data_IF_397708743523
#
_entry.id   IF_397708743523
#
_cell.length_a   1.000
_cell.length_b   1.000
_cell.length_c   1.000
_cell.angle_alpha   90.00
_cell.angle_beta   90.00
_cell.angle_gamma   90.00
#
_symmetry.space_group_name_H-M   'P 1'
#
loop_
_entity.id
_entity.type
_entity.pdbx_description
1 polymer ?
#
# COMPACT_ATOMS: atom_id res chain seq x y z
N UNK A 1 20.34 -42.55 9.11
CA UNK A 1 21.74 -41.40 8.71
C UNK A 1 20.88 -40.48 7.34
N UNK A 2 20.66 -41.08 6.45
CA UNK A 2 20.04 -40.49 5.15
C UNK A 2 18.61 -39.88 5.13
N UNK A 3 17.90 -40.49 5.86
CA UNK A 3 16.41 -39.94 6.87
C UNK A 3 16.82 -38.62 7.71
N UNK A 4 17.58 -38.25 8.45
CA UNK A 4 18.00 -37.35 9.20
C UNK A 4 18.78 -36.08 8.49
N UNK A 5 19.63 -36.52 7.36
CA UNK A 5 20.43 -35.42 6.62
C UNK A 5 19.30 -34.83 5.96
N UNK A 6 18.39 -35.79 4.87
CA UNK A 6 17.42 -34.37 4.50
C UNK A 6 16.75 -34.23 4.62
N UNK A 7 16.39 -33.95 6.38
CA UNK A 7 15.48 -33.11 7.24
C UNK A 7 16.11 -32.21 7.66
N UNK A 8 17.50 -31.88 7.95
CA UNK A 8 17.81 -31.15 8.00
C UNK A 8 18.05 -29.94 6.93
N UNK A 9 18.48 -30.11 5.73
CA UNK A 9 18.42 -29.77 4.55
C UNK A 9 17.12 -29.29 4.36
N UNK A 10 15.76 -29.66 4.41
CA UNK A 10 14.80 -29.39 4.29
C UNK A 10 14.19 -28.10 5.23
N UNK A 11 14.45 -28.16 6.59
CA UNK A 11 14.29 -27.46 7.25
C UNK A 11 15.19 -26.08 7.39
N UNK A 12 16.68 -25.99 6.78
CA UNK A 12 17.48 -25.08 6.65
C UNK A 12 17.01 -24.23 5.39
N UNK A 13 16.58 -24.57 4.44
CA UNK A 13 16.21 -24.20 3.12
C UNK A 13 14.63 -23.57 3.34
N UNK A 14 13.71 -24.08 3.86
CA UNK A 14 12.29 -23.47 4.75
C UNK A 14 12.80 -22.10 5.56
N UNK A 15 13.86 -22.48 6.51
CA UNK A 15 14.20 -21.25 7.22
C UNK A 15 14.84 -20.07 6.95
N UNK A 16 15.73 -20.64 6.00
CA UNK A 16 16.28 -18.84 4.91
C UNK A 16 15.49 -18.81 4.12
N UNK A 17 14.69 -19.41 3.39
CA UNK A 17 13.15 -18.79 2.47
C UNK A 17 12.64 -17.51 3.57
N UNK A 18 12.39 -18.60 4.63
CA UNK A 18 10.65 -17.87 5.41
C UNK A 18 11.71 -16.38 6.49
N UNK A 19 13.25 -16.37 6.47
CA UNK A 19 14.19 -15.57 7.00
C UNK A 19 13.96 -14.08 6.10
N UNK A 20 14.19 -14.83 4.92
CA UNK A 20 14.69 -13.34 3.79
C UNK A 20 12.90 -12.99 3.89
N UNK A 21 12.15 -13.71 3.31
CA UNK A 21 11.16 -12.96 3.28
C UNK A 21 10.40 -12.24 4.20
N UNK A 22 10.32 -12.84 5.57
CA UNK A 22 9.96 -12.59 6.62
C UNK A 22 11.21 -10.88 7.07
N UNK A 23 12.29 -10.89 6.34
CA UNK A 23 12.80 -8.98 6.36
C UNK A 23 12.38 -8.93 5.82
N UNK A 24 11.72 -8.72 4.08
CA UNK A 24 11.42 -7.41 3.47
C UNK A 24 9.74 -7.46 3.91
N UNK A 25 8.83 -8.61 4.57
CA UNK A 25 7.84 -7.92 5.36
C UNK A 25 7.95 -7.27 6.36
N UNK A 26 9.12 -7.18 7.09
CA UNK A 26 9.63 -5.93 8.45
C UNK A 26 9.79 -4.68 7.88
N UNK A 27 10.79 -4.76 6.84
CA UNK A 27 11.32 -3.59 6.50
C UNK A 27 9.85 -2.51 5.01
N UNK A 28 9.48 -3.37 4.75
CA UNK A 28 7.65 -3.13 3.73
C UNK A 28 7.32 -2.57 5.01
N UNK A 29 6.85 -3.40 6.16
CA UNK A 29 5.81 -2.43 7.59
C UNK A 29 6.54 -1.38 8.27
N UNK A 30 7.60 -1.42 8.40
CA UNK A 30 7.91 -0.27 8.87
C UNK A 30 8.13 0.64 7.67
N UNK A 31 8.22 0.92 6.69
CA UNK A 31 7.91 2.25 5.66
C UNK A 31 6.82 2.31 5.46
N UNK A 32 5.93 1.74 5.44
CA UNK A 32 4.74 1.78 5.42
C UNK A 32 3.73 2.47 6.55
N UNK A 33 4.60 1.97 8.11
CA UNK A 33 4.37 2.61 9.32
C UNK A 33 4.66 4.41 9.19
N UNK A 34 6.04 4.45 8.81
CA UNK A 34 6.63 5.67 8.56
C UNK A 34 5.66 6.78 7.40
N UNK A 35 5.54 5.89 6.07
CA UNK A 35 4.60 6.76 5.36
C UNK A 35 3.11 7.07 6.42
N UNK A 36 2.69 6.29 6.88
CA UNK A 36 1.59 6.32 7.53
C UNK A 36 1.14 7.52 8.85
N UNK A 37 2.31 7.87 9.45
CA UNK A 37 2.61 8.83 10.06
C UNK A 37 3.24 10.18 9.39
N UNK A 38 4.28 9.95 8.90
CA UNK A 38 4.26 11.22 7.74
C UNK A 38 2.89 12.25 7.23
N UNK A 39 2.20 10.97 6.56
CA UNK A 39 0.59 10.94 6.38
C UNK A 39 -0.12 11.75 7.40
N UNK A 40 -0.39 11.41 8.40
CA UNK A 40 -0.96 12.25 9.31
C UNK A 40 -0.68 13.08 10.27
N UNK A 41 0.67 13.41 10.24
CA UNK A 41 1.65 15.00 10.45
C UNK A 41 0.69 15.52 9.74
N UNK A 42 0.99 15.46 8.36
CA UNK A 42 0.81 16.19 7.30
C UNK A 42 -0.87 16.31 7.46
N UNK A 43 -1.94 15.66 7.74
CA UNK A 43 -3.04 16.03 7.97
C UNK A 43 -3.68 16.66 8.89
N UNK A 44 -2.93 16.35 10.32
CA UNK A 44 -3.04 16.78 11.49
C UNK A 44 -2.69 18.45 11.59
N UNK A 45 -1.53 18.60 11.03
CA UNK A 45 -1.25 20.21 10.55
C UNK A 45 -2.85 21.24 9.81
N UNK A 46 -3.12 20.61 9.00
CA UNK A 46 -4.49 21.02 8.18
C UNK A 46 -5.70 20.93 8.60
N UNK A 47 -6.25 19.79 9.53
CA UNK A 47 -7.47 19.78 10.39
C UNK A 47 -7.63 20.77 11.88
N UNK A 48 -6.52 21.19 12.24
CA UNK A 48 -6.73 22.37 13.28
C UNK A 48 -7.01 23.49 12.30
N UNK A 49 -7.39 23.72 11.10
CA UNK A 49 -7.76 24.60 10.63
C UNK A 49 -9.25 24.12 9.23
N UNK A 50 -9.81 22.65 9.73
CA UNK A 50 -11.09 22.41 9.48
C UNK A 50 -11.78 21.40 9.97
N UNK A 51 -13.20 21.91 9.62
CA UNK A 51 -14.49 20.94 11.23
C UNK A 51 -14.67 19.82 10.55
N UNK A 52 -14.33 19.33 9.68
CA UNK A 52 -14.67 17.74 8.92
C UNK A 52 -13.38 16.77 8.90
N UNK A 53 -13.40 16.03 10.27
CA UNK A 53 -12.49 15.02 10.71
C UNK A 53 -12.79 13.36 9.93
N UNK A 54 -12.19 13.71 8.25
CA UNK A 54 -11.88 11.96 7.94
C UNK A 54 -10.58 11.16 8.52
N UNK A 55 -10.76 10.91 9.98
CA UNK A 55 -9.37 10.89 10.88
C UNK A 55 -9.34 9.03 10.10
N UNK A 56 -10.07 8.34 9.47
CA UNK A 56 -9.86 6.68 9.55
C UNK A 56 -8.84 6.28 8.60
N UNK A 57 -8.31 7.31 7.53
CA UNK A 57 -7.54 6.80 6.26
C UNK A 57 -6.43 6.97 6.37
N UNK A 58 -5.62 7.33 7.39
CA UNK A 58 -4.09 7.35 7.89
C UNK A 58 -4.32 6.22 9.23
N UNK A 59 -4.85 6.64 9.81
CA UNK A 59 -5.18 5.40 11.12
C UNK A 59 -5.34 3.66 10.12
N UNK A 60 -6.09 3.96 9.15
CA UNK A 60 -6.12 1.99 8.54
C UNK A 60 -4.26 2.39 8.15
N UNK A 61 -3.96 3.02 7.06
CA UNK A 61 -2.71 2.81 6.66
C UNK A 61 -1.66 2.08 7.99
N UNK A 62 -1.78 3.02 8.77
CA UNK A 62 -0.54 2.79 9.85
C UNK A 62 -1.23 1.24 10.50
N UNK A 63 -2.23 0.84 10.50
CA UNK A 63 -3.24 -0.22 11.15
C UNK A 63 -2.67 -1.71 10.75
N UNK A 64 -2.36 -0.75 8.66
CA UNK A 64 -2.13 -2.28 7.60
C UNK A 64 -0.70 -2.64 7.70
N UNK A 65 0.31 -1.41 8.20
CA UNK A 65 1.75 -1.16 8.55
C UNK A 65 1.86 -2.22 9.77
N UNK A 66 1.77 -2.16 10.69
CA UNK A 66 1.36 -2.98 12.11
C UNK A 66 1.03 -4.55 11.75
N UNK A 67 0.22 -5.09 10.91
CA UNK A 67 0.09 -6.22 10.59
C UNK A 67 0.98 -6.66 10.09
N UNK A 68 1.72 -6.26 9.05
CA UNK A 68 2.37 -6.85 8.00
C UNK A 68 3.69 -6.86 8.96
N UNK A 69 4.42 -6.09 9.92
CA UNK A 69 5.65 -6.29 10.92
C UNK A 69 5.19 -7.25 11.69
N UNK A 70 3.69 -7.48 12.30
CA UNK A 70 3.88 -8.37 13.17
C UNK A 70 3.86 -9.85 12.34
N UNK A 71 3.55 -9.99 10.87
CA UNK A 71 3.32 -11.41 9.97
C UNK A 71 4.91 -11.64 9.63
N UNK A 72 5.80 -10.51 9.55
CA UNK A 72 7.24 -10.44 9.76
C UNK A 72 7.54 -11.41 10.67
N UNK A 73 7.44 -10.47 12.16
CA UNK A 73 8.30 -11.18 12.90
C UNK A 73 7.49 -13.05 13.52
N UNK A 74 6.95 -13.04 13.07
CA UNK A 74 6.04 -14.74 13.06
C UNK A 74 6.76 -15.39 12.06
N UNK A 75 7.14 -14.69 10.82
CA UNK A 75 7.69 -15.56 9.61
C UNK A 75 8.84 -15.66 10.17
N UNK A 76 9.92 -14.78 10.46
CA UNK A 76 11.34 -14.96 11.08
C UNK A 76 11.73 -15.87 12.20
N UNK A 77 10.36 -15.83 13.22
CA UNK A 77 10.39 -16.70 14.27
C UNK A 77 10.05 -18.56 14.40
N UNK A 78 9.26 -17.94 13.39
CA UNK A 78 8.42 -19.44 12.70
C UNK A 78 9.35 -20.29 12.28
N UNK A 79 9.93 -19.63 11.34
CA UNK A 79 11.07 -20.12 10.32
C UNK A 79 12.68 -21.22 11.62
N UNK A 80 13.02 -19.93 12.55
CA UNK A 80 13.76 -20.17 13.03
C UNK A 80 13.70 -21.13 14.14
N UNK A 81 12.61 -20.98 14.95
CA UNK A 81 12.38 -21.63 16.60
C UNK A 81 11.75 -22.76 16.18
N UNK A 82 11.00 -23.20 15.07
CA UNK A 82 11.02 -24.67 14.34
C UNK A 82 9.55 -25.16 15.28
N UNK A 83 8.44 -24.25 15.77
CA UNK A 83 7.68 -24.55 16.84
C UNK A 83 6.36 -24.82 15.66
N UNK A 84 5.66 -26.06 15.98
CA UNK A 84 4.47 -26.37 15.43
C UNK A 84 3.46 -25.67 15.61
N UNK A 85 3.17 -24.53 16.90
CA UNK A 85 1.97 -23.82 17.04
C UNK A 85 2.15 -22.73 16.37
N UNK A 86 3.57 -21.80 16.40
CA UNK A 86 4.09 -20.73 15.57
C UNK A 86 3.68 -20.70 13.98
N UNK A 87 4.48 -22.10 13.68
CA UNK A 87 4.26 -22.12 11.75
C UNK A 87 3.17 -22.31 11.23
N UNK A 88 2.20 -22.94 12.43
CA UNK A 88 0.61 -23.16 12.08
C UNK A 88 -0.32 -22.03 12.24
N UNK A 89 0.06 -20.75 13.21
CA UNK A 89 -0.49 -19.33 12.99
C UNK A 89 0.27 -18.72 11.83
N UNK A 90 1.32 -19.20 11.45
CA UNK A 90 1.90 -18.23 10.70
C UNK A 90 0.91 -18.84 9.13
N UNK A 91 0.89 -20.35 8.82
CA UNK A 91 -0.30 -20.72 7.80
C UNK A 91 -1.71 -20.04 7.64
N UNK A 92 -2.06 -20.13 8.84
CA UNK A 92 -3.48 -19.51 8.97
C UNK A 92 -3.54 -18.01 8.53
N UNK A 93 -2.48 -17.57 9.10
CA UNK A 93 -2.57 -15.92 8.64
C UNK A 93 -2.35 -15.29 6.97
N UNK A 94 -1.19 -16.59 6.63
CA UNK A 94 -0.98 -16.44 5.07
C UNK A 94 -2.48 -16.68 4.49
N UNK A 95 -2.98 -17.63 4.84
CA UNK A 95 -4.15 -18.32 3.84
C UNK A 95 -5.04 -17.26 4.00
N UNK A 96 -5.58 -16.70 5.01
CA UNK A 96 -6.27 -15.55 5.27
C UNK A 96 -5.99 -14.32 4.79
N UNK A 97 -4.91 -13.67 4.33
CA UNK A 97 -3.98 -13.02 3.88
C UNK A 97 -4.79 -13.59 1.50
N UNK A 98 -4.18 -14.41 1.42
CA UNK A 98 -4.38 -14.74 0.21
C UNK A 98 -6.11 -14.80 -0.34
N UNK A 99 -6.85 -14.82 0.92
CA UNK A 99 -8.52 -14.83 0.71
C UNK A 99 -8.89 -13.68 0.65
N UNK A 100 -7.83 -12.90 1.26
CA UNK A 100 -8.42 -11.15 1.15
C UNK A 100 -7.91 -10.35 -0.05
N UNK A 101 -6.74 -11.13 -0.33
CA UNK A 101 -6.20 -10.72 -1.77
C UNK A 101 -7.54 -10.76 -3.20
N UNK A 102 -7.76 -12.25 -2.82
CA UNK A 102 -8.57 -12.52 -3.75
C UNK A 102 -9.57 -11.98 -4.07
N UNK A 103 -10.41 -11.07 -2.64
CA UNK A 103 -11.55 -10.74 -2.39
C UNK A 103 -11.21 -9.15 -3.12
N UNK A 104 -10.19 -8.14 -2.03
CA UNK A 104 -10.06 -7.33 -3.00
C UNK A 104 -9.74 -7.06 -4.39
N UNK A 105 -8.83 -8.30 -5.22
CA UNK A 105 -8.84 -8.02 -6.07
C UNK A 105 -10.20 -8.48 -7.32
N UNK A 106 -10.99 -9.30 -6.42
CA UNK A 106 -12.42 -9.54 -7.31
C UNK A 106 -13.03 -7.87 -7.21
N UNK A 107 -13.12 -7.20 -5.90
CA UNK A 107 -13.96 -5.94 -5.90
C UNK A 107 -12.83 -4.90 -6.88
N UNK A 108 -11.74 -4.93 -7.22
CA UNK A 108 -11.07 -3.78 -8.26
C UNK A 108 -11.39 -4.38 -9.55
N UNK A 109 -11.28 -5.63 -9.61
CA UNK A 109 -11.72 -5.90 -11.37
C UNK A 109 -13.01 -5.32 -11.32
N UNK A 110 -14.32 -5.28 -10.81
CA UNK A 110 -15.62 -5.02 -10.52
C UNK A 110 -15.93 -3.60 -10.66
N UNK A 111 -14.61 -3.01 -10.36
CA UNK A 111 -14.56 -1.21 -9.55
C UNK A 111 -14.00 -0.66 -11.37
N UNK A 112 -12.88 -1.42 -11.67
CA UNK A 112 -12.30 -0.79 -12.65
C UNK A 112 -12.95 -0.12 -13.88
N UNK A 113 -14.36 -1.06 -14.44
CA UNK A 113 -15.15 -0.27 -15.38
C UNK A 113 -15.77 0.60 -14.93
N UNK A 114 -15.82 1.26 -13.91
CA UNK A 114 -16.50 2.59 -12.97
C UNK A 114 -15.15 3.90 -12.52
N UNK A 115 -13.89 3.41 -12.80
CA UNK A 115 -12.84 3.87 -12.68
C UNK A 115 -12.70 5.30 -13.09
N UNK A 116 -13.28 5.58 -14.46
CA UNK A 116 -12.96 6.88 -15.08
C UNK A 116 -13.95 8.05 -14.30
N UNK A 117 -15.13 7.13 -14.25
CA UNK A 117 -16.80 7.91 -13.73
C UNK A 117 -16.32 8.50 -12.31
N UNK A 118 -15.83 7.78 -11.35
CA UNK A 118 -15.50 7.95 -10.20
C UNK A 118 -14.37 8.58 -10.05
N UNK A 119 -13.15 8.74 -10.94
CA UNK A 119 -12.13 9.60 -10.69
C UNK A 119 -12.55 10.90 -11.18
N UNK A 120 -13.64 11.31 -12.36
CA UNK A 120 -13.89 12.32 -12.50
C UNK A 120 -14.83 12.72 -11.73
N UNK A 121 -15.62 12.62 -10.98
CA UNK A 121 -16.16 13.20 -9.96
C UNK A 121 -15.30 13.60 -8.47
N UNK A 122 -14.73 12.44 -8.03
CA UNK A 122 -13.81 12.86 -7.28
C UNK A 122 -12.72 14.24 -7.19
N UNK A 123 -12.29 14.24 -8.78
CA UNK A 123 -11.49 15.18 -9.21
C UNK A 123 -11.97 17.05 -8.99
N UNK A 124 -13.76 16.26 -9.96
CA UNK A 124 -14.67 17.33 -10.33
C UNK A 124 -14.66 18.46 -8.48
N UNK A 125 -15.10 16.79 -7.66
CA UNK A 125 -15.83 17.65 -5.77
C UNK A 125 -14.80 17.91 -5.46
N UNK A 126 -13.24 17.82 -5.47
CA UNK A 126 -12.75 18.02 -4.80
C UNK A 126 -11.70 19.54 -5.46
N UNK A 127 -12.58 19.72 -6.44
CA UNK A 127 -12.86 21.58 -7.12
C UNK A 127 -13.41 22.49 -6.58
N UNK A 128 -14.79 21.68 -6.48
CA UNK A 128 -15.82 21.99 -5.79
C UNK A 128 -15.89 22.44 -4.49
N UNK A 129 -15.18 21.64 -3.84
CA UNK A 129 -14.79 22.17 -2.24
C UNK A 129 -13.54 22.62 -1.99
N UNK A 130 -12.91 23.46 -2.93
CA UNK A 130 -11.26 23.46 -2.81
C UNK A 130 -11.28 24.24 -1.52
N UNK A 131 -12.32 25.48 -1.36
CA UNK A 131 -12.08 26.89 -0.24
C UNK A 131 -12.54 26.51 1.18
N UNK A 132 -13.17 25.17 0.68
CA UNK A 132 -14.09 24.55 2.41
C UNK A 132 -13.28 23.37 2.85
N UNK A 133 -12.36 22.66 2.45
CA UNK A 133 -11.51 21.28 2.89
C UNK A 133 -9.70 21.32 2.12
N UNK A 134 -9.52 21.67 3.48
CA UNK A 134 -7.97 21.57 3.52
C UNK A 134 -7.56 20.30 2.50
N UNK A 135 -7.77 19.37 3.04
CA UNK A 135 -8.00 17.97 2.01
C UNK A 135 -7.28 18.14 0.67
N UNK A 136 -8.56 18.57 0.44
CA UNK A 136 -9.03 18.86 -1.48
C UNK A 136 -8.08 19.85 -1.65
N UNK A 137 -7.21 20.84 -1.23
CA UNK A 137 -6.64 21.79 -1.91
C UNK A 137 -5.18 21.21 -1.49
N UNK A 138 -4.60 20.45 -0.86
CA UNK A 138 -3.32 19.87 -0.99
C UNK A 138 -3.17 18.65 -1.67
N UNK A 139 -4.81 17.84 -2.06
CA UNK A 139 -4.43 16.73 -3.21
C UNK A 139 -4.44 17.33 -4.33
N UNK A 140 -5.17 18.69 -5.08
CA UNK A 140 -5.32 19.74 -5.98
C UNK A 140 -3.67 20.20 -6.30
N UNK A 141 -2.93 21.07 -5.42
CA UNK A 141 -1.92 21.30 -5.19
C UNK A 141 -0.77 20.09 -5.74
N UNK A 142 -0.84 18.97 -4.94
CA UNK A 142 -0.43 17.74 -5.66
C UNK A 142 -0.22 17.61 -6.92
N UNK A 143 -1.56 17.30 -7.00
CA UNK A 143 -2.12 16.83 -8.61
C UNK A 143 -1.60 17.92 -9.93
N UNK A 144 -1.74 18.96 -9.51
CA UNK A 144 -1.38 19.99 -10.01
C UNK A 144 0.20 20.09 -10.08
N UNK A 145 0.91 20.05 -9.42
CA UNK A 145 2.78 20.18 -9.35
C UNK A 145 2.98 18.76 -10.27
N UNK A 146 2.32 17.35 -9.91
CA UNK A 146 2.88 15.99 -10.36
C UNK A 146 2.31 15.86 -11.40
N UNK A 147 1.35 16.62 -12.34
CA UNK A 147 0.85 16.38 -13.55
C UNK A 147 1.02 17.37 -14.37
N UNK A 148 1.39 18.90 -13.67
CA UNK A 148 1.18 19.77 -14.38
C UNK A 148 0.48 19.97 -15.39
N UNK A 149 -1.13 19.95 -14.62
CA UNK A 149 -2.51 20.44 -15.20
C UNK A 149 -2.64 21.16 -13.87
N UNK A 150 -4.08 21.94 -14.63
CA UNK A 150 -4.80 22.71 -13.47
C UNK A 150 -6.61 22.35 -13.54
N UNK A 151 -6.84 22.18 -12.08
CA UNK A 151 -8.86 22.07 -11.70
C UNK A 151 -8.83 20.86 -12.51
N UNK A 152 -10.00 20.66 -13.27
CA UNK A 152 -10.66 19.75 -13.14
C UNK A 152 -10.76 19.16 -14.83
N UNK A 153 -11.15 20.47 -15.62
CA UNK A 153 -11.11 20.48 -17.20
C UNK A 153 -10.23 21.43 -17.63
N UNK A 154 -9.85 22.40 -16.57
CA UNK A 154 -9.16 23.41 -16.84
C UNK A 154 -9.07 24.72 -15.82
N UNK A 155 -8.25 26.06 -15.64
CA UNK A 155 -7.77 27.09 -14.89
C UNK A 155 -9.57 27.65 -15.21
N UNK A 156 -10.60 27.63 -15.73
CA UNK A 156 -11.84 28.23 -15.81
C UNK A 156 -12.49 27.70 -14.44
N UNK A 157 -12.51 26.27 -14.25
CA UNK A 157 -13.19 25.51 -12.97
C UNK A 157 -13.41 26.59 -12.11
N UNK A 158 -12.15 27.49 -11.46
CA UNK A 158 -12.27 28.11 -10.79
C UNK A 158 -12.84 29.91 -10.52
N UNK A 159 -13.56 30.10 -10.02
CA UNK A 159 -14.34 31.30 -10.38
C UNK A 159 -13.57 32.39 -9.86
N UNK A 160 -12.42 32.54 -8.27
CA UNK A 160 -11.93 33.78 -8.37
C UNK A 160 -10.67 33.75 -8.90
N UNK A 161 -9.95 34.52 -9.55
CA UNK A 161 -8.68 34.51 -10.21
C UNK A 161 -7.47 34.83 -8.90
N UNK A 162 -7.95 34.50 -7.67
CA UNK A 162 -7.09 34.15 -6.69
C UNK A 162 -6.97 33.14 -5.96
N UNK A 163 -7.93 32.38 -6.27
CA UNK A 163 -7.88 30.70 -6.41
C UNK A 163 -6.89 29.96 -7.39
N UNK A 164 -7.09 30.67 -8.71
CA UNK A 164 -6.70 30.09 -9.87
C UNK A 164 -5.09 30.62 -9.78
N UNK A 165 -5.05 31.39 -8.84
CA UNK A 165 -3.49 32.62 -8.46
C UNK A 165 -2.89 31.05 -7.54
N UNK A 166 -3.46 30.65 -6.78
CA UNK A 166 -3.16 30.03 -5.71
C UNK A 166 -2.89 28.37 -6.00
N UNK A 167 -3.07 28.02 -6.94
CA UNK A 167 -3.15 26.55 -7.59
C UNK A 167 -2.10 26.16 -8.29
N UNK A 168 -2.69 27.17 -9.86
CA UNK A 168 -2.46 26.66 -11.35
C UNK A 168 -1.16 27.44 -11.86
N UNK A 169 -0.62 28.49 -11.15
CA UNK A 169 0.65 29.14 -11.53
C UNK A 169 1.91 29.13 -10.71
N UNK A 170 3.04 28.49 -11.07
CA UNK A 170 4.23 28.72 -10.83
C UNK A 170 4.14 29.78 -9.84
N UNK A 171 3.29 30.93 -9.60
CA UNK A 171 3.78 32.09 -9.11
C UNK A 171 2.12 32.84 -8.39
N UNK A 172 1.88 32.47 -7.07
CA UNK A 172 1.60 32.48 -6.12
C UNK A 172 0.70 31.69 -5.48
N UNK A 173 0.48 30.21 -5.42
CA UNK A 173 0.16 29.23 -4.41
C UNK A 173 0.50 28.37 -4.63
N UNK A 174 1.62 27.38 -5.76
CA UNK A 174 2.06 26.68 -5.39
C UNK A 174 3.39 26.60 -4.30
N UNK A 175 3.55 26.27 -3.07
CA UNK A 175 4.61 26.32 -2.36
C UNK A 175 5.85 26.53 -2.47
N UNK A 176 5.99 25.11 -3.80
CA UNK A 176 7.05 25.26 -4.40
C UNK A 176 8.00 26.38 -5.13
N UNK A 177 7.28 27.50 -5.59
CA UNK A 177 7.97 28.57 -6.42
C UNK A 177 8.49 29.80 -5.15
N UNK A 178 8.28 29.93 -4.18
CA UNK A 178 8.34 31.16 -3.27
C UNK A 178 9.98 31.53 -3.22
N UNK A 179 10.94 30.80 -3.23
CA UNK A 179 12.20 30.53 -3.52
C UNK A 179 13.03 30.63 -4.19
N UNK A 180 12.05 30.99 -6.07
CA UNK A 180 13.55 30.81 -7.49
C UNK A 180 12.97 32.25 -8.21
N UNK A 181 13.99 33.02 -8.24
CA UNK A 181 14.01 34.55 -9.20
C UNK A 181 13.82 34.07 -10.23
N UNK A 182 13.70 33.26 -11.36
CA UNK A 182 13.43 32.60 -12.56
C UNK A 182 12.36 31.91 -13.11
N UNK A 183 11.51 32.09 -12.27
CA UNK A 183 10.06 31.50 -12.16
C UNK A 183 9.41 32.09 -13.70
N UNK A 184 9.38 31.65 -15.13
CA UNK A 184 9.00 32.31 -16.09
C UNK A 184 7.55 31.26 -15.64
N UNK A 185 6.89 32.99 -15.81
CA UNK A 185 5.09 32.76 -16.61
C UNK A 185 4.47 31.27 -16.77
N UNK A 186 4.35 30.07 -16.50
CA UNK A 186 4.22 28.73 -17.01
C UNK A 186 2.39 28.72 -16.46
N UNK A 187 1.57 28.81 -16.89
CA UNK A 187 -0.06 28.73 -16.34
C UNK A 187 -0.30 27.33 -17.00
N UNK A 188 -0.63 26.36 -15.81
CA UNK A 188 -1.32 25.12 -16.97
C UNK A 188 -2.40 25.47 -16.81
N UNK A 189 -2.44 25.18 -18.41
CA UNK A 189 -4.09 25.04 -19.29
C UNK A 189 -4.84 23.83 -19.55
N UNK A 190 -3.79 23.21 -18.88
CA UNK A 190 -4.37 21.42 -19.67
C UNK A 190 -5.18 21.10 -18.34
N UNK A 191 -6.72 20.59 -17.97
CA UNK A 191 -7.12 20.07 -17.38
C UNK A 191 -6.44 18.65 -16.78
N UNK A 192 -6.83 18.28 -15.11
CA UNK A 192 -6.36 17.39 -14.47
C UNK A 192 -7.07 15.87 -15.02
N UNK A 193 -8.18 15.89 -15.55
CA UNK A 193 -9.01 14.75 -15.48
C UNK A 193 -8.25 13.75 -16.30
N UNK A 194 -8.01 14.00 -17.52
CA UNK A 194 -7.37 12.98 -18.40
C UNK A 194 -6.27 12.84 -18.12
N UNK A 195 -4.92 13.50 -16.97
CA UNK A 195 -3.66 13.36 -17.05
C UNK A 195 -3.82 12.38 -16.00
N UNK A 196 -4.97 12.49 -14.99
CA UNK A 196 -5.28 11.97 -13.69
C UNK A 196 -5.42 10.29 -13.70
N UNK A 197 -6.82 10.66 -15.45
CA UNK A 197 -7.09 9.03 -15.33
C UNK A 197 -5.74 8.13 -15.91
N UNK A 198 -5.25 8.91 -17.15
CA UNK A 198 -4.31 8.10 -17.74
C UNK A 198 -3.19 7.74 -16.57
N UNK A 199 -2.53 8.60 -15.84
CA UNK A 199 -1.41 8.01 -14.54
C UNK A 199 -2.44 6.80 -13.15
N UNK A 200 -3.60 6.72 -13.13
CA UNK A 200 -3.94 5.87 -13.06
C UNK A 200 -4.30 4.16 -13.16
N UNK A 201 -4.74 4.87 -14.58
CA UNK A 201 -4.91 3.30 -15.50
C UNK A 201 -3.60 2.71 -15.92
N UNK A 202 -2.59 3.43 -15.82
CA UNK A 202 -0.72 2.86 -16.25
C UNK A 202 -0.57 2.59 -14.66
N UNK A 203 -0.32 2.84 -13.48
CA UNK A 203 -0.15 2.43 -12.33
C UNK A 203 -1.11 1.55 -12.15
N UNK A 204 -2.52 1.60 -12.39
CA UNK A 204 -3.02 0.18 -11.64
C UNK A 204 -2.57 -1.08 -12.39
N UNK A 205 -1.91 -0.98 -13.72
CA UNK A 205 -1.06 -2.58 -13.89
C UNK A 205 -0.22 -2.82 -13.35
N UNK A 206 0.56 -1.95 -12.45
CA UNK A 206 1.94 -2.05 -12.22
C UNK A 206 1.41 -2.49 -10.61
N UNK A 207 0.68 -1.91 -10.22
CA UNK A 207 0.01 -2.25 -9.03
C UNK A 207 -0.17 -3.78 -8.67
N UNK A 208 -1.34 -4.26 -9.96
CA UNK A 208 -1.70 -5.89 -10.52
C UNK A 208 -0.78 -6.64 -10.11
N UNK A 209 0.55 -6.33 -11.28
CA UNK A 209 1.79 -7.25 -10.75
C UNK A 209 2.11 -7.59 -10.08
N UNK A 210 2.05 -5.99 -9.20
CA UNK A 210 2.96 -6.19 -7.49
C UNK A 210 2.03 -7.52 -6.70
N UNK A 211 0.66 -7.01 -6.18
CA UNK A 211 -0.07 -7.95 -6.10
C UNK A 211 -0.37 -9.48 -6.17
N UNK A 212 0.03 -9.70 -7.92
CA UNK A 212 -0.09 -10.79 -8.29
C UNK A 212 1.15 -11.39 -8.36
N UNK A 213 2.51 -10.97 -8.29
CA UNK A 213 3.98 -11.84 -7.44
C UNK A 213 4.26 -11.75 -6.23
N UNK A 214 3.29 -11.22 -5.21
CA UNK A 214 3.10 -11.54 -3.74
C UNK A 214 1.90 -12.34 -3.47
N UNK A 215 1.32 -12.68 -4.32
CA UNK A 215 -0.05 -14.13 -4.25
C UNK A 215 0.67 -15.04 -4.31
N UNK A 216 1.60 -15.08 -5.80
CA UNK A 216 2.40 -16.46 -5.98
C UNK A 216 3.45 -16.43 -5.06
N UNK A 217 3.80 -15.89 -4.31
CA UNK A 217 5.29 -16.02 -3.46
C UNK A 217 4.32 -16.30 -2.12
N UNK A 218 3.14 -16.22 -1.63
CA UNK A 218 2.73 -17.01 -0.55
C UNK A 218 1.92 -17.85 -0.82
N UNK A 219 1.59 -18.37 -1.91
CA UNK A 219 1.42 -19.59 -1.64
C UNK A 219 2.78 -21.15 -1.86
N UNK A 220 3.80 -20.56 -2.33
CA UNK A 220 5.08 -20.71 -2.20
C UNK A 220 5.44 -20.93 -0.66
N UNK A 221 5.35 -20.03 0.00
CA UNK A 221 5.30 -19.93 1.77
C UNK A 221 4.17 -21.03 1.73
N UNK A 222 2.80 -20.78 1.86
CA UNK A 222 1.89 -22.01 2.34
C UNK A 222 2.46 -23.44 1.60
N UNK A 223 2.93 -23.47 0.07
CA UNK A 223 3.23 -25.15 0.22
C UNK A 223 4.37 -25.53 0.70
N UNK A 224 5.43 -24.72 1.63
CA UNK A 224 6.72 -24.89 2.15
C UNK A 224 6.29 -25.08 3.89
N UNK A 225 5.37 -24.34 4.09
CA UNK A 225 5.12 -24.43 5.69
C UNK A 225 3.83 -26.47 5.72
N UNK A 226 3.46 -26.25 4.45
CA UNK A 226 2.70 -27.51 4.57
C UNK A 226 3.34 -28.84 4.66
N UNK A 227 4.37 -28.75 3.96
CA UNK A 227 5.78 -30.18 3.72
C UNK A 227 6.34 -29.77 4.60
N UNK A 228 6.60 -29.30 5.48
CA UNK A 228 7.26 -28.98 6.81
C UNK A 228 6.49 -29.80 7.81
N UNK A 229 5.18 -29.31 8.06
CA UNK A 229 4.11 -29.47 9.19
C UNK A 229 4.14 -31.45 8.70
N UNK A 230 4.00 -31.64 7.65
CA UNK A 230 3.52 -32.98 7.17
C UNK A 230 4.91 -33.99 7.81
N UNK A 231 5.86 -33.11 7.32
CA UNK A 231 6.80 -34.03 7.20
C UNK A 231 7.37 -34.16 8.96
N UNK A 232 7.28 -32.96 9.73
CA UNK A 232 7.50 -32.89 11.21
C UNK A 232 6.15 -33.96 11.75
N UNK A 233 5.58 -33.57 11.32
CA UNK A 233 4.09 -35.18 11.85
C UNK A 233 3.99 -36.19 11.82
N UNK A 234 4.73 -36.75 10.77
CA UNK A 234 4.88 -38.15 10.33
C UNK A 234 6.28 -38.65 11.27
N UNK A 235 7.43 -37.57 11.73
CA UNK A 235 8.44 -38.08 12.48
C UNK A 235 8.23 -38.28 14.09
N UNK A 236 7.32 -37.11 15.05
CA UNK A 236 6.50 -37.53 15.75
C UNK A 236 5.68 -38.55 16.08
N UNK A 237 4.58 -39.07 15.71
CA UNK A 237 3.76 -40.05 15.03
C UNK A 237 4.97 -41.79 15.26
N UNK A 238 5.84 -41.31 14.26
CA UNK A 238 7.44 -42.70 14.49
C UNK A 238 8.16 -42.86 15.76
N UNK A 239 8.38 -41.50 16.31
CA UNK A 239 9.14 -41.51 17.71
C UNK A 239 8.12 -42.26 18.38
N UNK A 240 6.64 -42.07 18.26
CA UNK A 240 5.62 -42.48 19.58
C UNK A 240 5.56 -44.24 19.59
N UNK A 241 5.56 -44.64 18.37
CA UNK A 241 5.45 -45.72 17.66
C UNK A 241 6.58 -46.74 18.42
N UNK A 242 7.94 -46.36 18.26
CA UNK A 242 9.24 -46.83 18.86
C UNK A 242 9.46 -46.74 20.09
N UNK A 243 8.35 -46.36 21.08
CA UNK A 243 8.14 -46.72 22.65
C UNK A 243 7.61 -47.63 23.23
N UNK A 244 6.80 -48.72 21.71
CA UNK A 244 5.67 -49.72 22.21
C UNK A 244 6.71 -50.60 21.61
#
# INVERSE_FOLDING_TARGET
MRGNQMFANIMCMNACVGCFFGAIFLVAGLTIIVLGILIKINFEYYIVYSENKNELLPWSIIGIGFTILFAGLLGCFGAIKGNMCVLGIFLILLFTIFVSEIAVGSMAFIYSSKIEAYTDNRLKNAVDVFDNSSSSRKFLDWAHEKFSCCGYLGPSDFNNATDLKLTCGYNNGLPSCHRKMNCKKILFTDGCNLKFLNFIKQNIVIAGGVVFGLSLMQLIGIVCSSVLGCVRGGRDYGNLESKW
#
